data_IF_608210388429
#
_entry.id   IF_608210388429
#
_cell.length_a   1.000
_cell.length_b   1.000
_cell.length_c   1.000
_cell.angle_alpha   90.00
_cell.angle_beta   90.00
_cell.angle_gamma   90.00
#
_symmetry.space_group_name_H-M   'P 1'
#
loop_
_entity.id
_entity.type
_entity.pdbx_description
1 polymer ?
#
# COMPACT_ATOMS: atom_id res chain seq x y z
N UNK A 1 -9.90 -22.45 -2.97
CA UNK A 1 -8.41 -22.85 -2.64
C UNK A 1 -7.76 -21.05 -3.00
N UNK A 2 -6.95 -20.91 -2.08
CA UNK A 2 -6.78 -19.00 -2.15
C UNK A 2 -5.37 -18.80 -2.54
N UNK A 3 -5.81 -17.69 -3.83
CA UNK A 3 -4.49 -17.06 -4.59
C UNK A 3 -3.56 -16.57 -3.50
N UNK A 4 -3.79 -16.64 -2.00
CA UNK A 4 -2.33 -16.48 -1.24
C UNK A 4 -1.52 -17.60 -0.75
N UNK A 5 -2.47 -18.93 -0.92
CA UNK A 5 -2.13 -20.13 -0.76
C UNK A 5 -0.87 -20.69 -2.15
N UNK A 6 -1.28 -19.83 -3.55
CA UNK A 6 -0.74 -20.16 -4.44
C UNK A 6 0.44 -19.14 -4.94
N UNK A 7 0.22 -17.54 -4.35
CA UNK A 7 1.59 -16.98 -4.24
C UNK A 7 3.03 -17.41 -3.00
N UNK A 8 2.32 -17.90 -1.79
CA UNK A 8 2.91 -18.68 -1.21
C UNK A 8 3.41 -19.86 -1.38
N UNK A 9 3.39 -20.82 -2.11
CA UNK A 9 3.58 -21.55 -3.14
C UNK A 9 4.93 -21.38 -3.67
N UNK A 10 4.77 -20.19 -4.80
CA UNK A 10 5.37 -20.01 -5.72
C UNK A 10 6.65 -18.93 -5.27
N UNK A 11 6.51 -18.76 -3.74
CA UNK A 11 7.54 -17.32 -3.22
C UNK A 11 8.92 -18.71 -2.10
N UNK A 12 8.02 -19.78 -2.02
CA UNK A 12 9.01 -21.21 -1.70
C UNK A 12 9.54 -21.99 -2.45
N UNK A 13 9.68 -21.57 -4.21
CA UNK A 13 9.99 -22.60 -4.93
C UNK A 13 11.13 -21.75 -5.01
N UNK A 14 10.99 -20.19 -5.32
CA UNK A 14 11.92 -18.97 -5.74
C UNK A 14 13.25 -18.79 -5.31
N UNK A 15 14.17 -19.18 -5.51
CA UNK A 15 15.85 -19.26 -4.86
C UNK A 15 15.88 -17.66 -4.53
N UNK A 16 15.68 -17.07 -2.76
CA UNK A 16 16.01 -15.89 -2.33
C UNK A 16 17.96 -15.36 -2.52
N UNK A 17 17.68 -14.33 -3.05
CA UNK A 17 18.60 -13.75 -3.64
C UNK A 17 19.28 -12.75 -2.57
N UNK A 18 20.07 -12.69 -1.78
CA UNK A 18 20.43 -11.90 -0.59
C UNK A 18 20.53 -10.22 -1.00
N UNK A 19 19.24 -9.84 -1.16
CA UNK A 19 18.73 -8.06 -1.08
C UNK A 19 19.52 -7.67 -0.01
N UNK A 20 20.39 -6.94 0.04
CA UNK A 20 21.03 -5.49 1.08
C UNK A 20 20.70 -4.64 1.02
N UNK A 21 19.96 -4.45 2.14
CA UNK A 21 19.54 -3.15 2.46
C UNK A 21 19.68 -2.79 3.73
N UNK A 22 19.97 -1.14 4.26
CA UNK A 22 20.39 -0.82 5.73
C UNK A 22 19.03 -1.65 6.61
N UNK A 23 19.14 -1.43 7.91
CA UNK A 23 18.11 -1.81 9.03
C UNK A 23 17.88 -0.96 9.12
N UNK A 24 17.92 0.73 9.13
CA UNK A 24 17.62 1.73 9.10
C UNK A 24 16.24 1.89 7.85
N UNK A 25 16.76 1.96 7.15
CA UNK A 25 15.77 1.83 6.06
C UNK A 25 14.68 1.29 5.70
N UNK A 26 14.87 0.07 6.15
CA UNK A 26 13.72 -1.20 6.68
C UNK A 26 13.01 -1.12 7.57
N UNK A 27 13.47 -0.21 8.91
CA UNK A 27 12.66 -0.28 9.92
C UNK A 27 11.83 1.36 9.05
N UNK A 28 12.08 2.47 8.61
CA UNK A 28 11.32 3.51 7.82
C UNK A 28 10.35 2.75 7.31
N UNK A 29 10.49 2.05 6.01
CA UNK A 29 9.78 1.44 5.09
C UNK A 29 8.53 0.32 5.26
N UNK A 30 8.89 -0.79 6.70
CA UNK A 30 8.06 -1.30 7.30
C UNK A 30 7.02 -0.42 8.44
N UNK A 31 7.59 0.57 9.24
CA UNK A 31 6.91 1.37 9.84
C UNK A 31 5.81 2.14 9.20
N UNK A 32 6.05 2.55 7.81
CA UNK A 32 5.14 3.41 6.81
C UNK A 32 4.45 2.21 6.22
N UNK A 33 4.57 1.32 5.81
CA UNK A 33 3.60 0.31 5.30
C UNK A 33 2.49 -0.06 6.48
N UNK A 34 2.85 -0.43 7.91
CA UNK A 34 2.11 -0.53 8.85
C UNK A 34 1.27 0.50 8.89
N UNK A 35 1.75 1.86 8.57
CA UNK A 35 1.10 3.13 9.48
C UNK A 35 -0.57 3.18 8.28
N UNK A 36 0.12 2.51 7.08
CA UNK A 36 -0.79 2.99 6.24
C UNK A 36 -2.11 2.02 6.52
N UNK A 37 -1.72 0.33 7.15
CA UNK A 37 -2.84 -0.77 7.24
C UNK A 37 -3.39 -0.31 8.74
N UNK A 38 -3.03 0.45 9.90
CA UNK A 38 -3.65 0.81 11.04
C UNK A 38 -4.44 2.16 10.61
N UNK A 39 -3.77 2.80 9.93
CA UNK A 39 -5.15 3.96 9.40
C UNK A 39 -5.93 4.00 8.38
N UNK A 40 -5.47 3.22 7.34
CA UNK A 40 -6.40 2.92 6.10
C UNK A 40 -7.38 2.00 6.36
N UNK A 41 -6.80 1.17 6.86
CA UNK A 41 -7.93 -0.09 7.72
C UNK A 41 -9.32 0.03 7.84
N UNK A 42 -8.76 1.01 9.19
CA UNK A 42 -10.13 0.61 9.98
C UNK A 42 -10.94 2.42 8.65
N UNK A 43 -10.67 3.28 8.77
CA UNK A 43 -10.77 4.54 8.06
C UNK A 43 -11.83 3.71 6.81
N UNK A 44 -11.37 2.72 5.60
CA UNK A 44 -11.76 2.11 4.86
C UNK A 44 -13.10 1.45 5.37
N UNK A 45 -13.10 0.57 6.51
CA UNK A 45 -14.04 -0.47 6.96
C UNK A 45 -15.08 0.86 7.48
N UNK A 46 -15.14 1.72 8.04
CA UNK A 46 -16.00 2.85 8.86
C UNK A 46 -16.37 3.49 7.71
N UNK A 47 -16.21 3.63 6.53
CA UNK A 47 -16.77 4.42 5.36
C UNK A 47 -17.48 3.28 4.79
N UNK A 48 -17.25 2.25 4.32
CA UNK A 48 -18.07 1.22 3.81
C UNK A 48 -19.79 0.34 4.53
N UNK A 49 -19.43 0.36 6.39
CA UNK A 49 -20.16 0.07 7.20
C UNK A 49 -22.02 1.01 6.37
N UNK A 50 -21.65 2.44 6.04
CA UNK A 50 -23.24 2.59 5.80
C UNK A 50 -23.91 2.53 4.34
N UNK A 51 -22.76 2.05 3.96
CA UNK A 51 -23.23 1.52 2.22
C UNK A 51 -23.68 0.24 2.63
N UNK A 52 -23.36 -0.56 3.57
CA UNK A 52 -23.63 -2.38 3.24
C UNK A 52 -24.91 -2.27 4.59
N UNK A 53 -24.84 -1.36 5.35
CA UNK A 53 -26.46 -1.05 5.64
C UNK A 53 -27.65 -0.87 4.91
N UNK A 54 -27.08 0.39 4.24
CA UNK A 54 -28.64 0.91 3.59
C UNK A 54 -28.37 -0.14 2.05
N UNK A 55 -27.93 -1.28 2.33
CA UNK A 55 -28.14 -2.34 0.88
C UNK A 55 -28.00 -1.22 -0.72
N UNK A 56 -27.43 -0.57 -0.63
CA UNK A 56 -27.31 0.41 -1.44
C UNK A 56 -25.51 0.09 -2.54
N UNK A 57 -25.26 -0.19 -3.58
CA UNK A 57 -23.60 0.37 -3.58
C UNK A 57 -23.42 1.38 -3.95
N UNK A 58 -22.48 2.20 -3.37
CA UNK A 58 -22.17 3.48 -3.66
C UNK A 58 -21.15 3.09 -5.11
N UNK A 59 -21.41 4.45 -6.04
CA UNK A 59 -20.17 4.35 -7.07
C UNK A 59 -18.54 3.87 -6.45
N UNK A 60 -18.08 4.49 -5.62
CA UNK A 60 -16.72 3.83 -5.07
C UNK A 60 -16.86 2.41 -4.37
N UNK A 61 -17.76 2.00 -4.43
CA UNK A 61 -17.71 0.26 -3.46
C UNK A 61 -16.40 -0.55 -4.01
N UNK A 62 -16.85 -0.50 -5.52
CA UNK A 62 -15.49 -1.40 -6.25
C UNK A 62 -13.88 -1.18 -5.50
N UNK A 63 -13.64 0.28 -4.92
CA UNK A 63 -12.33 0.28 -4.47
C UNK A 63 -12.16 0.09 -3.11
N UNK A 64 -13.10 0.24 -2.75
CA UNK A 64 -13.13 -0.28 -0.57
C UNK A 64 -12.67 -1.63 -0.55
N UNK A 65 -13.84 -2.30 -1.50
CA UNK A 65 -13.42 -4.07 -1.71
C UNK A 65 -11.86 -4.50 -2.63
N UNK A 66 -11.87 -3.70 -3.48
CA UNK A 66 -10.21 -3.98 -3.86
C UNK A 66 -9.48 -3.95 -2.43
N UNK A 67 -9.33 -2.50 -2.00
CA UNK A 67 -8.16 -2.27 -1.40
C UNK A 67 -8.30 -3.03 0.00
N UNK A 68 -9.81 -3.12 0.93
CA UNK A 68 -9.56 -4.47 2.31
C UNK A 68 -9.56 -5.78 1.83
N UNK A 69 -10.06 -5.91 0.48
CA UNK A 69 -9.74 -7.32 0.38
C UNK A 69 -8.35 -7.88 -0.57
N UNK A 70 -7.72 -7.09 -0.84
CA UNK A 70 -6.45 -7.33 -1.93
C UNK A 70 -5.38 -6.67 -1.53
N UNK A 71 -5.39 -5.35 -1.54
CA UNK A 71 -4.16 -4.34 -1.52
C UNK A 71 -3.80 -4.48 -0.19
N UNK A 72 -4.82 -4.14 0.90
CA UNK A 72 -3.97 -4.70 2.41
C UNK A 72 -3.71 -5.68 3.09
N UNK A 73 -4.20 -7.25 2.58
CA UNK A 73 -2.97 -8.12 2.69
C UNK A 73 -2.59 -8.52 2.46
N UNK A 74 -1.83 -7.82 0.92
CA UNK A 74 -0.93 -7.72 0.44
C UNK A 74 0.21 -6.92 1.32
N UNK A 75 -0.15 -5.73 1.56
CA UNK A 75 0.21 -4.40 1.89
C UNK A 75 0.95 -5.62 3.76
N UNK A 76 -0.12 -5.97 4.28
CA UNK A 76 0.50 -6.76 5.47
C UNK A 76 1.47 -7.18 5.54
N UNK A 77 1.53 -8.57 4.58
CA UNK A 77 2.23 -9.87 3.91
C UNK A 77 3.39 -9.30 3.89
N UNK A 78 4.01 -8.18 2.87
CA UNK A 78 5.03 -7.46 2.82
C UNK A 78 5.89 -7.11 3.94
N UNK A 79 4.75 -6.44 4.57
CA UNK A 79 5.05 -5.54 6.04
C UNK A 79 5.86 -6.63 6.95
N UNK A 80 5.29 -8.30 6.85
CA UNK A 80 5.66 -9.07 7.41
C UNK A 80 7.06 -9.56 7.20
N UNK A 81 7.08 -9.69 6.27
CA UNK A 81 8.19 -10.29 5.36
C UNK A 81 9.90 -9.43 5.30
N UNK A 82 8.92 -8.06 5.28
CA UNK A 82 10.65 -7.04 5.41
C UNK A 82 10.66 -7.29 7.27
N UNK A 83 10.41 -7.17 8.18
CA UNK A 83 10.10 -7.03 9.38
C UNK A 83 11.05 -8.83 10.00
N UNK A 84 10.54 -9.76 8.73
CA UNK A 84 11.57 -11.18 8.90
C UNK A 84 12.69 -11.00 7.98
N UNK A 85 13.11 -10.07 7.36
CA UNK A 85 14.21 -9.62 6.48
C UNK A 85 14.29 -10.72 5.69
N UNK A 86 13.08 -11.14 5.16
CA UNK A 86 13.12 -11.99 3.88
C UNK A 86 13.68 -11.25 2.48
N UNK A 87 14.38 -11.79 1.71
CA UNK A 87 14.86 -11.15 0.63
C UNK A 87 13.28 -10.50 -0.52
N UNK A 88 11.68 -11.17 -0.43
CA UNK A 88 10.77 -11.13 -1.53
C UNK A 88 10.43 -10.08 -0.70
N UNK A 89 10.29 -9.94 0.61
CA UNK A 89 9.60 -8.89 1.42
C UNK A 89 10.29 -7.25 1.06
N UNK A 90 11.53 -7.29 1.34
CA UNK A 90 12.40 -6.34 0.55
C UNK A 90 12.09 -6.01 -0.68
N UNK A 91 11.99 -6.76 -2.02
CA UNK A 91 11.94 -6.46 -2.77
C UNK A 91 10.54 -6.23 -3.60
N UNK A 92 9.67 -6.61 -2.59
CA UNK A 92 8.12 -6.09 -2.71
C UNK A 92 7.76 -4.97 -1.98
N UNK A 93 8.66 -4.75 -1.23
CA UNK A 93 8.67 -3.32 -0.15
C UNK A 93 8.77 -2.24 -1.43
N UNK A 94 9.45 -2.14 -2.38
CA UNK A 94 10.16 -1.10 -3.36
C UNK A 94 8.62 -0.95 -4.06
N UNK A 95 7.84 -2.21 -4.00
CA UNK A 95 6.98 -1.91 -5.35
C UNK A 95 6.14 -1.48 -4.60
N UNK A 96 5.43 -2.09 -3.21
CA UNK A 96 4.95 -1.18 -2.31
C UNK A 96 4.82 0.04 -1.99
N UNK A 97 6.08 0.99 -2.04
CA UNK A 97 6.14 2.16 -1.89
C UNK A 97 5.50 2.89 -3.24
N UNK A 98 6.17 1.98 -4.47
CA UNK A 98 5.50 2.77 -5.74
C UNK A 98 4.00 2.59 -5.73
N UNK A 99 3.57 1.67 -5.45
CA UNK A 99 1.86 1.39 -6.00
C UNK A 99 1.21 2.22 -4.92
N UNK A 100 1.74 2.70 -3.45
CA UNK A 100 1.17 3.41 -2.41
C UNK A 100 1.37 4.87 -3.15
N UNK A 101 2.22 5.25 -3.74
CA UNK A 101 2.91 6.77 -4.49
C UNK A 101 1.83 7.02 -5.42
N UNK A 102 1.76 6.23 -6.12
CA UNK A 102 0.67 6.50 -7.52
C UNK A 102 -0.64 6.04 -7.12
N UNK A 103 -1.22 5.62 -6.37
CA UNK A 103 -2.41 5.33 -5.85
C UNK A 103 -3.26 6.31 -4.97
N UNK A 104 -2.54 6.68 -3.78
CA UNK A 104 -2.14 8.21 -3.56
C UNK A 104 -2.52 9.42 -3.60
N UNK A 105 -1.92 9.29 -4.75
CA UNK A 105 -2.29 10.79 -5.72
C UNK A 105 -3.12 10.39 -6.70
N UNK A 106 -2.97 9.10 -7.67
CA UNK A 106 -4.50 9.21 -8.24
C UNK A 106 -6.02 9.50 -6.99
N UNK A 107 -6.21 8.98 -6.02
CA UNK A 107 -6.71 9.40 -5.50
C UNK A 107 -7.38 10.66 -4.76
N UNK A 108 -6.16 11.14 -4.18
CA UNK A 108 -5.89 12.45 -4.49
C UNK A 108 -6.81 14.10 -5.63
N UNK A 109 -6.35 13.61 -6.32
CA UNK A 109 -6.68 13.93 -7.54
C UNK A 109 -8.40 14.23 -7.67
N UNK A 110 -8.22 12.68 -7.71
CA UNK A 110 -10.11 12.32 -7.74
C UNK A 110 -11.12 12.88 -7.02
N UNK A 111 -10.77 13.43 -5.72
CA UNK A 111 -11.21 14.24 -4.72
C UNK A 111 -10.64 15.53 -4.80
N UNK A 112 -9.85 16.50 -5.14
CA UNK A 112 -10.14 17.87 -5.73
C UNK A 112 -11.30 17.72 -7.08
N UNK A 113 -10.51 16.77 -7.78
CA UNK A 113 -11.38 16.99 -8.99
C UNK A 113 -13.06 16.82 -9.43
N UNK A 114 -13.43 15.92 -8.27
CA UNK A 114 -14.97 15.69 -7.71
C UNK A 114 -15.67 16.85 -7.78
N UNK A 115 -15.81 17.78 -6.90
CA UNK A 115 -15.99 18.55 -6.35
C UNK A 115 -16.04 20.00 -7.89
N UNK A 116 -15.41 20.06 -8.41
CA UNK A 116 -15.11 20.91 -9.71
C UNK A 116 -16.21 20.39 -10.42
N UNK A 117 -16.83 19.27 -10.99
CA UNK A 117 -16.86 18.63 -11.99
C UNK A 117 -18.82 18.55 -11.67
N UNK A 118 -18.52 18.09 -10.17
CA UNK A 118 -20.07 17.17 -9.55
C UNK A 118 -20.52 18.25 -8.58
N UNK A 119 -19.88 19.20 -8.21
CA UNK A 119 -20.13 20.21 -6.96
C UNK A 119 -20.29 19.70 -5.69
N UNK A 120 -19.63 18.58 -5.60
CA UNK A 120 -19.81 17.73 -4.18
C UNK A 120 -18.90 18.32 -3.22
N UNK A 121 -19.30 18.47 -1.89
CA UNK A 121 -18.46 18.99 -0.96
C UNK A 121 -17.05 18.30 -0.73
N UNK A 122 -15.83 19.22 -1.04
CA UNK A 122 -14.67 18.98 -0.77
C UNK A 122 -14.41 17.88 0.36
N UNK A 123 -14.13 16.72 0.71
CA UNK A 123 -13.65 16.24 2.00
C UNK A 123 -12.04 16.16 2.10
N UNK A 124 -12.05 17.45 2.94
CA UNK A 124 -10.58 17.83 3.18
C UNK A 124 -9.99 17.09 4.07
N UNK A 125 -10.45 16.20 4.73
CA UNK A 125 -9.72 15.30 5.52
C UNK A 125 -9.33 14.15 4.44
N UNK A 126 -9.78 13.50 3.46
CA UNK A 126 -9.18 12.66 2.22
C UNK A 126 -8.24 13.23 1.76
N UNK A 127 -8.64 14.20 0.92
CA UNK A 127 -7.48 14.97 0.36
C UNK A 127 -6.08 14.86 1.72
N UNK A 128 -6.09 15.80 2.66
CA UNK A 128 -5.18 15.49 3.41
C UNK A 128 -4.32 14.16 3.71
N UNK A 129 -5.16 13.33 3.60
CA UNK A 129 -4.57 11.45 4.32
C UNK A 129 -3.95 11.43 3.00
N UNK A 130 -4.52 11.41 1.24
CA UNK A 130 -3.82 11.10 0.14
C UNK A 130 -2.50 12.05 0.10
N UNK A 131 -2.80 13.08 0.69
CA UNK A 131 -1.27 14.23 0.55
C UNK A 131 -0.54 13.34 1.55
N UNK A 132 -0.68 12.97 2.77
CA UNK A 132 0.09 13.02 3.53
C UNK A 132 1.16 11.43 3.20
N UNK A 133 0.52 10.21 3.01
CA UNK A 133 0.69 9.28 2.74
C UNK A 133 1.84 9.37 0.89
N UNK A 134 1.03 10.01 0.35
CA UNK A 134 1.90 10.47 -0.90
C UNK A 134 3.85 10.78 -0.94
N UNK A 135 3.60 12.27 -0.45
CA UNK A 135 4.49 12.81 0.21
C UNK A 135 5.79 11.82 1.20
N UNK A 136 5.09 10.74 2.03
CA UNK A 136 6.31 10.34 2.66
C UNK A 136 6.62 9.36 1.91
N UNK A 137 5.55 8.47 1.11
CA UNK A 137 5.93 7.09 -0.24
C UNK A 137 6.91 7.86 -0.73
N UNK A 138 6.67 9.08 -1.73
CA UNK A 138 8.12 9.70 -2.27
C UNK A 138 9.11 9.85 -1.67
N UNK A 139 9.25 10.46 -0.29
CA UNK A 139 10.54 10.89 0.47
C UNK A 139 11.50 9.39 0.89
N UNK A 140 10.68 8.39 0.89
CA UNK A 140 11.06 6.75 0.98
C UNK A 140 11.58 5.93 0.43
N UNK A 141 11.11 6.54 -0.95
CA UNK A 141 11.17 6.01 -2.54
C UNK A 141 12.69 5.76 -2.75
N UNK A 142 13.38 7.39 -2.43
CA UNK A 142 14.90 8.11 -3.13
C UNK A 142 15.43 6.91 -2.16
N UNK A 143 15.27 7.06 -0.86
CA UNK A 143 16.58 6.80 -0.03
C UNK A 143 16.94 4.95 -0.32
N UNK A 144 15.71 4.20 -0.18
CA UNK A 144 14.88 3.22 -0.67
C UNK A 144 16.12 2.36 -1.76
N UNK A 145 15.45 3.20 -3.00
CA UNK A 145 16.31 2.96 -4.37
C UNK A 145 17.64 3.24 -4.34
N UNK A 146 17.98 4.49 -3.71
CA UNK A 146 19.83 4.74 -3.46
C UNK A 146 20.43 3.86 -3.15
N UNK A 147 19.75 2.61 -1.65
CA UNK A 147 20.61 2.07 -1.06
C UNK A 147 20.26 0.77 -1.45
N UNK A 148 19.52 0.50 -2.29
CA UNK A 148 19.41 -0.80 -2.98
C UNK A 148 20.74 -1.59 -3.32
N UNK A 149 21.09 -2.87 -3.32
CA UNK A 149 21.91 -3.67 -3.51
C UNK A 149 21.45 -4.86 -3.77
N UNK A 150 21.53 -4.88 -5.05
CA UNK A 150 21.07 -6.36 -5.94
C UNK A 150 22.37 -7.01 -5.92
N UNK A 151 22.76 -8.12 -5.50
CA UNK A 151 24.23 -9.07 -5.88
C UNK A 151 23.67 -9.58 -7.15
N UNK A 152 25.42 -9.27 -8.08
CA UNK A 152 24.65 -9.62 -9.57
C UNK A 152 25.43 -10.83 -9.74
N UNK A 153 24.44 -11.69 -10.37
CA UNK A 153 23.94 -13.09 -11.16
C UNK A 153 25.60 -13.09 -11.61
N UNK A 154 26.42 -14.26 -10.53
CA UNK A 154 27.65 -14.71 -11.62
C UNK A 154 27.07 -16.05 -12.22
#
# INVERSE_FOLDING_TARGET
VSIYGMIFGLMSLAKEEDVLLPKKVLRWVGGFLTTILVLMGPLWILRMIPNILSNQPAETYGVFVMDLGIVFPAIGLITVMLFKNKAFGKILSGVALIKTCSLCLTWGFAEIYGPLVRQLPIAVEMVGSAAFFTIISGILIVPYFKTLKIPKRR
#
